data_IF_691011681417
#
_entry.id   IF_691011681417
#
_cell.length_a   1.000
_cell.length_b   1.000
_cell.length_c   1.000
_cell.angle_alpha   90.00
_cell.angle_beta   90.00
_cell.angle_gamma   90.00
#
_symmetry.space_group_name_H-M   'P 1'
#
loop_
_entity.id
_entity.type
_entity.pdbx_description
1 polymer ?
#
# COMPACT_ATOMS: atom_id res chain seq x y z
N UNK A 1 3.89 -18.36 -1.01
CA UNK A 1 3.50 -17.65 -0.08
C UNK A 1 5.26 -16.27 0.32
N UNK A 2 6.04 -17.34 0.53
CA UNK A 2 7.33 -16.14 0.59
C UNK A 2 7.37 -15.19 -0.35
N UNK A 3 7.12 -15.51 -1.80
CA UNK A 3 6.97 -15.08 -3.01
C UNK A 3 6.66 -13.37 -2.85
N UNK A 4 5.77 -13.23 -2.27
CA UNK A 4 4.96 -11.64 -2.66
C UNK A 4 5.05 -10.43 -1.89
N UNK A 5 6.41 -11.00 -1.12
CA UNK A 5 6.96 -9.91 -0.08
C UNK A 5 8.49 -9.67 -0.78
N UNK A 6 8.76 -10.78 -1.12
CA UNK A 6 10.06 -10.99 -1.46
C UNK A 6 10.36 -10.54 -3.01
N UNK A 7 9.86 -10.47 -4.05
CA UNK A 7 9.35 -9.66 -5.15
C UNK A 7 9.27 -8.36 -5.27
N UNK A 8 8.76 -7.28 -3.72
CA UNK A 8 8.53 -6.24 -3.98
C UNK A 8 9.87 -5.62 -3.43
N UNK A 9 10.89 -6.25 -3.32
CA UNK A 9 12.27 -5.79 -3.14
C UNK A 9 13.57 -5.97 -4.06
N UNK A 10 12.82 -7.31 -5.25
CA UNK A 10 14.05 -7.84 -5.98
C UNK A 10 13.70 -7.56 -7.36
N UNK A 11 12.02 -7.23 -7.62
CA UNK A 11 11.40 -6.72 -8.83
C UNK A 11 10.91 -5.80 -8.86
N UNK A 12 11.60 -4.61 -9.33
CA UNK A 12 10.64 -3.30 -9.96
C UNK A 12 9.01 -3.22 -9.91
N UNK A 13 8.27 -4.47 -9.64
CA UNK A 13 7.42 -4.91 -10.33
C UNK A 13 6.15 -4.98 -8.29
N UNK A 14 5.28 -4.02 -8.57
CA UNK A 14 4.14 -3.96 -7.83
C UNK A 14 2.87 -4.38 -8.78
N UNK A 15 1.80 -5.15 -7.97
CA UNK A 15 0.73 -5.69 -8.05
C UNK A 15 0.11 -5.15 -7.21
N UNK A 16 -1.13 -4.36 -7.87
CA UNK A 16 -1.94 -3.77 -6.91
C UNK A 16 -3.59 -5.02 -7.72
N UNK A 17 -3.93 -5.67 -6.46
CA UNK A 17 -5.67 -6.31 -6.84
C UNK A 17 -6.96 -5.16 -6.26
N UNK A 18 -7.83 -4.91 -6.80
CA UNK A 18 -8.69 -4.19 -6.35
C UNK A 18 -10.12 -5.34 -7.03
N UNK A 19 -11.01 -4.67 -5.84
CA UNK A 19 -12.29 -5.31 -6.09
C UNK A 19 -12.84 -3.82 -7.11
N UNK A 20 -13.94 -4.30 -8.06
CA UNK A 20 -14.82 -3.18 -8.99
C UNK A 20 -15.87 -2.99 -7.94
N UNK A 21 -17.20 -2.26 -8.68
CA UNK A 21 -18.01 -1.94 -8.53
C UNK A 21 -19.12 -3.05 -8.73
N UNK A 22 -18.83 -4.05 -9.84
CA UNK A 22 -19.54 -5.35 -10.50
C UNK A 22 -18.93 -6.27 -9.35
N UNK A 23 -18.51 -5.80 -8.65
CA UNK A 23 -17.79 -7.63 -7.42
C UNK A 23 -16.70 -7.73 -8.45
N UNK A 24 -16.65 -7.64 -9.24
CA UNK A 24 -15.34 -8.30 -9.87
C UNK A 24 -13.42 -8.38 -9.72
N UNK A 25 -13.08 -9.08 -9.75
CA UNK A 25 -11.69 -8.68 -9.42
C UNK A 25 -10.63 -8.04 -10.50
N UNK A 26 -9.96 -6.86 -10.21
CA UNK A 26 -9.24 -6.05 -11.00
C UNK A 26 -7.83 -6.66 -11.05
N UNK A 27 -6.84 -6.58 -11.81
CA UNK A 27 -5.36 -6.46 -10.95
C UNK A 27 -4.88 -5.53 -12.28
N UNK A 28 -4.22 -4.68 -11.16
CA UNK A 28 -2.87 -3.58 -11.79
C UNK A 28 -1.57 -3.91 -11.83
N UNK A 29 -0.80 -3.56 -12.71
CA UNK A 29 1.01 -4.05 -12.25
C UNK A 29 1.30 -2.65 -12.82
N UNK A 30 1.99 -1.95 -12.04
CA UNK A 30 3.06 -0.99 -12.04
C UNK A 30 4.44 -1.53 -12.17
N UNK A 31 5.24 -1.04 -13.09
CA UNK A 31 6.45 -1.17 -12.66
C UNK A 31 7.05 0.45 -11.79
N UNK A 32 8.07 0.34 -11.28
CA UNK A 32 8.53 0.86 -9.71
C UNK A 32 10.50 1.10 -10.45
N UNK A 33 10.98 2.09 -10.54
CA UNK A 33 12.22 2.28 -10.75
C UNK A 33 12.22 2.72 -9.29
N UNK A 34 13.73 1.66 -8.87
CA UNK A 34 14.37 1.81 -7.77
C UNK A 34 15.11 3.38 -7.18
N UNK A 35 15.51 3.80 -6.33
CA UNK A 35 16.32 5.08 -6.49
C UNK A 35 17.27 4.45 -5.74
N UNK A 36 18.63 5.80 -5.31
CA UNK A 36 19.56 5.59 -4.46
C UNK A 36 19.22 5.65 -3.05
N UNK A 37 18.52 6.39 -2.85
CA UNK A 37 17.60 5.80 -1.31
C UNK A 37 16.76 4.28 -1.36
N UNK A 38 17.54 3.90 -0.10
CA UNK A 38 17.22 2.22 -0.09
C UNK A 38 15.83 2.27 0.35
N UNK A 39 14.59 1.62 -0.01
CA UNK A 39 13.42 1.73 0.29
C UNK A 39 12.33 2.32 -0.42
N UNK A 40 13.31 3.20 -1.50
CA UNK A 40 12.17 4.37 -2.08
C UNK A 40 12.21 3.77 -3.43
N UNK A 41 11.04 3.97 -3.58
CA UNK A 41 10.65 3.69 -5.28
C UNK A 41 9.91 4.81 -5.83
N UNK A 42 10.03 4.93 -7.41
CA UNK A 42 8.92 5.63 -8.33
C UNK A 42 8.17 5.11 -9.24
N UNK A 43 7.22 5.38 -9.41
CA UNK A 43 6.68 4.96 -10.57
C UNK A 43 5.41 5.59 -11.21
N UNK A 44 5.38 5.70 -12.98
CA UNK A 44 4.13 6.58 -13.11
C UNK A 44 2.99 5.23 -12.87
N UNK A 45 1.63 5.73 -12.98
CA UNK A 45 0.48 5.20 -13.10
C UNK A 45 -0.58 5.09 -14.12
N UNK A 46 -0.10 4.45 -15.36
CA UNK A 46 -1.16 4.83 -16.18
C UNK A 46 -1.98 4.83 -16.46
N UNK A 47 -3.31 4.02 -15.14
CA UNK A 47 -4.27 3.83 -15.14
C UNK A 47 -5.27 4.48 -14.16
N UNK A 48 -3.81 4.81 -13.51
CA UNK A 48 -4.48 6.85 -13.04
C UNK A 48 -4.22 7.96 -13.16
N UNK A 49 -3.05 7.94 -14.41
CA UNK A 49 -2.24 9.05 -14.86
C UNK A 49 -1.57 9.57 -14.03
N UNK A 50 -0.94 9.53 -12.92
CA UNK A 50 -0.26 9.75 -11.69
C UNK A 50 1.05 9.25 -11.54
N UNK A 51 2.04 10.08 -10.95
CA UNK A 51 3.48 9.96 -10.37
C UNK A 51 3.66 9.52 -9.11
N UNK A 52 4.06 8.63 -8.85
CA UNK A 52 4.10 7.93 -7.26
C UNK A 52 5.93 8.26 -7.01
N UNK A 53 5.71 8.90 -5.87
CA UNK A 53 7.00 8.61 -4.99
C UNK A 53 6.60 7.64 -3.65
N UNK A 54 7.03 6.32 -4.03
CA UNK A 54 6.68 5.33 -2.93
C UNK A 54 8.14 5.04 -1.62
N UNK A 55 7.82 5.01 -0.57
CA UNK A 55 8.98 4.60 0.33
C UNK A 55 8.43 3.70 1.57
N UNK A 56 9.08 2.56 1.90
CA UNK A 56 8.65 1.97 2.98
C UNK A 56 9.58 2.75 4.05
N UNK A 57 8.80 2.99 4.77
CA UNK A 57 9.03 3.40 6.13
C UNK A 57 9.48 2.25 6.89
N UNK A 58 8.81 1.17 7.12
CA UNK A 58 9.09 -0.09 8.12
C UNK A 58 8.77 -0.88 7.37
N UNK A 59 9.62 -2.33 7.85
CA UNK A 59 8.82 -3.58 7.17
C UNK A 59 9.56 -4.39 8.45
N UNK A 60 9.03 -5.33 9.41
CA UNK A 60 8.97 -6.66 10.08
C UNK A 60 8.38 -7.73 8.98
N UNK A 61 9.62 -8.55 8.49
CA UNK A 61 9.17 -9.30 6.88
C UNK A 61 8.00 -9.80 7.20
N UNK A 62 8.26 -10.50 8.86
CA UNK A 62 7.42 -11.88 9.03
C UNK A 62 5.87 -11.25 9.64
N UNK A 63 5.34 -9.95 9.72
CA UNK A 63 4.93 -9.50 10.09
C UNK A 63 4.24 -8.01 9.61
N UNK A 64 4.58 -7.09 8.90
CA UNK A 64 3.99 -6.11 8.44
C UNK A 64 5.02 -4.82 7.77
N UNK A 65 4.26 -4.48 6.68
CA UNK A 65 4.93 -3.33 6.05
C UNK A 65 4.00 -1.96 5.72
N UNK A 66 4.77 -0.74 6.77
CA UNK A 66 4.40 0.17 5.86
C UNK A 66 4.58 1.19 4.83
N UNK A 67 3.98 1.53 4.36
CA UNK A 67 4.49 2.24 3.24
C UNK A 67 3.86 3.88 3.06
N UNK A 68 4.49 4.56 2.65
CA UNK A 68 4.22 6.05 2.40
C UNK A 68 4.30 6.31 1.12
N UNK A 69 3.44 6.92 0.24
CA UNK A 69 3.46 7.16 -1.12
C UNK A 69 2.43 8.73 -1.28
N UNK A 70 3.44 9.63 -1.81
CA UNK A 70 3.28 10.79 -2.51
C UNK A 70 2.59 10.66 -3.57
N UNK A 71 1.42 10.82 -4.39
CA UNK A 71 1.06 10.70 -5.59
C UNK A 71 0.53 12.37 -5.80
N UNK A 72 1.83 12.63 -7.18
CA UNK A 72 1.34 13.81 -7.67
C UNK A 72 0.50 13.19 -9.03
N UNK A 73 -0.29 14.71 -9.46
CA UNK A 73 -1.13 14.11 -10.47
C UNK A 73 -1.25 15.86 -10.77
N UNK A 74 -1.35 16.29 -12.26
CA UNK A 74 -1.42 17.70 -12.17
C UNK A 74 -0.82 18.71 -11.41
N UNK A 75 0.52 18.95 -10.87
CA UNK A 75 0.74 19.48 -10.15
C UNK A 75 0.55 19.30 -8.67
N UNK A 76 -0.89 18.43 -8.32
CA UNK A 76 -1.81 18.29 -7.59
C UNK A 76 -1.17 17.15 -6.20
N UNK A 77 -0.87 17.19 -5.26
CA UNK A 77 -0.11 16.00 -4.56
C UNK A 77 -1.07 15.49 -3.32
N UNK A 78 -1.11 14.29 -3.50
CA UNK A 78 -1.90 13.31 -2.00
C UNK A 78 -1.04 12.73 -1.58
N UNK A 79 -1.15 12.45 0.18
CA UNK A 79 -0.63 11.46 0.33
C UNK A 79 -1.71 10.00 0.65
N UNK A 80 -0.72 8.85 0.22
CA UNK A 80 -1.13 7.64 0.63
C UNK A 80 -0.19 7.13 1.30
N UNK A 81 -0.87 6.58 2.59
CA UNK A 81 -0.17 5.31 3.20
C UNK A 81 -1.13 3.95 3.55
N UNK A 82 -0.01 3.02 3.49
CA UNK A 82 -0.72 1.34 3.55
C UNK A 82 -0.03 0.97 4.22
N UNK A 83 -0.68 0.19 5.28
CA UNK A 83 -0.24 -1.30 5.78
C UNK A 83 0.07 -2.77 5.10
N UNK A 84 0.52 -3.20 5.23
CA UNK A 84 0.21 -4.27 4.57
C UNK A 84 0.88 -5.29 5.88
N UNK A 85 -0.37 -6.12 6.51
CA UNK A 85 0.30 -7.32 7.50
C UNK A 85 -0.19 -8.75 6.85
N UNK A 86 0.50 -9.35 7.52
CA UNK A 86 0.92 -10.86 6.82
C UNK A 86 -0.78 -12.01 7.69
N UNK A 87 -1.14 -11.26 8.32
CA UNK A 87 -2.13 -11.90 8.70
C UNK A 87 -3.65 -11.06 8.10
N UNK A 88 -4.58 -11.84 8.27
CA UNK A 88 -6.25 -11.47 7.63
C UNK A 88 -6.76 -10.21 9.00
N UNK A 89 -6.13 -10.00 9.95
CA UNK A 89 -6.61 -9.21 10.89
C UNK A 89 -5.24 -8.44 11.30
N UNK A 90 -4.78 -7.09 11.29
CA UNK A 90 -3.62 -6.37 12.34
C UNK A 90 -4.00 -6.61 13.58
N UNK A 91 -3.11 -6.52 14.18
CA UNK A 91 -3.32 -6.08 15.81
C UNK A 91 -3.79 -4.72 16.13
N UNK A 92 -4.66 -4.54 17.05
CA UNK A 92 -5.03 -2.73 17.34
C UNK A 92 -3.84 -2.09 17.54
N UNK A 93 -2.62 -2.45 18.12
CA UNK A 93 -1.61 -1.88 18.61
C UNK A 93 -0.82 -1.36 16.92
N UNK A 94 -0.64 -2.40 15.85
CA UNK A 94 -0.80 -1.79 14.77
C UNK A 94 -1.70 -1.46 13.60
N UNK A 95 -3.09 -1.46 14.04
CA UNK A 95 -3.84 -0.27 13.83
C UNK A 95 -3.57 1.02 14.26
N UNK A 96 -3.61 0.89 15.28
CA UNK A 96 -3.29 2.17 16.01
C UNK A 96 -1.88 3.34 15.50
N UNK A 97 -0.89 2.24 15.37
CA UNK A 97 0.43 2.63 15.15
C UNK A 97 -0.17 3.02 13.47
N UNK A 98 -0.87 2.68 12.75
CA UNK A 98 -1.09 2.65 11.37
C UNK A 98 -1.77 4.35 11.32
N UNK A 99 -3.06 4.21 12.00
CA UNK A 99 -3.63 5.77 12.40
C UNK A 99 -2.32 7.37 12.54
N UNK A 100 -1.78 6.84 13.74
CA UNK A 100 -0.85 7.66 14.27
C UNK A 100 0.12 8.23 13.08
N UNK A 101 0.56 7.36 12.45
CA UNK A 101 1.16 7.40 11.80
C UNK A 101 1.15 8.45 10.58
N UNK A 102 -0.42 8.01 9.72
CA UNK A 102 -1.46 9.24 8.94
C UNK A 102 -1.47 9.97 9.09
N UNK A 103 -2.20 10.77 10.37
CA UNK A 103 -2.09 11.53 11.34
C UNK A 103 -0.58 12.65 11.14
N UNK A 104 0.57 11.98 11.11
CA UNK A 104 1.67 12.82 11.49
C UNK A 104 2.18 12.84 9.73
N UNK A 105 1.49 12.51 8.99
CA UNK A 105 2.11 12.69 7.81
C UNK A 105 0.78 13.45 7.25
N UNK A 106 -0.16 13.98 7.89
CA UNK A 106 -0.99 15.12 7.41
C UNK A 106 -2.53 14.63 6.69
N UNK A 107 -2.61 12.89 7.11
CA UNK A 107 -3.98 12.59 6.60
C UNK A 107 -5.20 12.93 7.53
N UNK A 108 -6.20 13.40 7.25
CA UNK A 108 -7.12 13.86 7.99
C UNK A 108 -7.69 12.70 8.69
N UNK A 109 -8.40 12.75 9.88
CA UNK A 109 -9.24 11.08 10.41
C UNK A 109 -10.10 10.32 10.14
N UNK A 110 -10.80 11.20 8.99
CA UNK A 110 -11.89 11.07 8.81
C UNK A 110 -11.61 9.75 7.64
N UNK A 111 -10.16 10.11 6.65
CA UNK A 111 -9.70 9.46 5.33
C UNK A 111 -8.81 8.60 6.17
N UNK A 112 -9.12 7.72 7.45
CA UNK A 112 -8.20 6.37 7.71
C UNK A 112 -9.25 5.29 7.65
N UNK A 113 -8.98 4.65 6.93
CA UNK A 113 -9.69 3.32 6.69
C UNK A 113 -9.26 2.19 6.69
N UNK A 114 -9.60 1.52 8.18
CA UNK A 114 -9.88 0.37 8.52
C UNK A 114 -10.66 -0.78 8.21
N UNK A 115 -9.79 -1.36 6.65
CA UNK A 115 -10.91 -2.82 5.79
C UNK A 115 -11.31 -3.67 7.03
N UNK A 116 -12.62 -3.96 7.18
CA UNK A 116 -13.06 -5.46 8.33
C UNK A 116 -12.40 -6.58 7.63
N UNK A 117 -12.16 -7.66 8.23
CA UNK A 117 -11.69 -9.18 8.39
C UNK A 117 -12.34 -9.91 7.01
N UNK A 118 -13.83 -9.73 6.89
CA UNK A 118 -14.81 -10.15 5.81
C UNK A 118 -15.24 -9.51 4.63
N UNK A 119 -14.03 -7.78 4.79
CA UNK A 119 -14.57 -7.02 3.46
C UNK A 119 -13.85 -7.99 1.86
N UNK A 120 -14.88 -8.33 1.34
CA UNK A 120 -14.66 -8.81 0.25
C UNK A 120 -13.79 -7.92 -0.34
N UNK A 121 -12.64 -8.60 -0.49
CA UNK A 121 -11.50 -7.82 -1.04
C UNK A 121 -10.45 -8.62 -1.91
N UNK A 122 -10.05 -8.21 -3.24
CA UNK A 122 -9.64 -9.38 -4.10
C UNK A 122 -8.52 -9.49 -3.68
N UNK A 123 -7.65 -10.12 -1.99
CA UNK A 123 -6.53 -10.62 -1.81
C UNK A 123 -6.08 -11.84 -2.59
N UNK A 124 -5.05 -11.86 -3.41
CA UNK A 124 -4.51 -13.16 -3.80
C UNK A 124 -3.26 -13.45 -3.03
N UNK A 125 -3.57 -14.00 -1.88
CA UNK A 125 -2.90 -14.27 -0.44
C UNK A 125 -3.30 -14.03 1.16
N UNK A 126 -2.88 -14.50 1.98
CA UNK A 126 -3.17 -13.97 3.62
C UNK A 126 -3.12 -13.00 4.05
N UNK A 127 -2.51 -11.71 2.82
CA UNK A 127 -2.06 -10.73 3.22
C UNK A 127 -3.73 -9.35 2.90
N UNK A 128 -3.88 -8.49 4.20
CA UNK A 128 -4.44 -7.62 4.41
C UNK A 128 -3.71 -6.41 4.58
N UNK A 129 -5.04 -5.22 3.88
CA UNK A 129 -4.58 -3.96 3.66
C UNK A 129 -5.18 -3.25 4.24
N UNK A 130 -4.41 -2.34 5.26
CA UNK A 130 -4.99 -1.12 5.69
C UNK A 130 -5.06 -0.19 4.76
N UNK A 131 -5.64 0.98 3.98
CA UNK A 131 -5.51 2.06 3.33
C UNK A 131 -6.32 3.52 4.09
N UNK A 132 -5.63 4.80 3.29
CA UNK A 132 -5.85 5.81 3.53
C UNK A 132 -6.49 6.12 1.95
#
# INVERSE_FOLDING_TARGET
MLLFFILLLTLSLWKKTTRTADGSCWRATHVAKKTDTPGRFIFHSHVWNDDNDMRIVEVVYDNYALAHTIKTKNGVQLVLNKLYSRTTQASNDLQQKFRQFSLDTGVLAENILILPPNGHICLQGRQRTLLV
#
